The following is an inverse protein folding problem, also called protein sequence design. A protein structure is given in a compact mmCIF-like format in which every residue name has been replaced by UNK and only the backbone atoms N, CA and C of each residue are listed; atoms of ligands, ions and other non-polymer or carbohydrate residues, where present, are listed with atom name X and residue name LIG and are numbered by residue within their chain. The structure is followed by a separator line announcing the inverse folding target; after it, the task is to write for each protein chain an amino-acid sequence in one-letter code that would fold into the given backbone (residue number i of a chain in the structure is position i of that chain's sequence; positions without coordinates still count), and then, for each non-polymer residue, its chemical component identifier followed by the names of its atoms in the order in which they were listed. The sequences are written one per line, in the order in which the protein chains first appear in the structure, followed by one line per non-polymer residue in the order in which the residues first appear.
data_IF_242133915776
#
_entry.id   IF_242133915776
#
_cell.length_a   1.000
_cell.length_b   1.000
_cell.length_c   1.000
_cell.angle_alpha   90.00
_cell.angle_beta   90.00
_cell.angle_gamma   90.00
#
_symmetry.space_group_name_H-M   'P 1'
#
loop_
_entity.id
_entity.type
_entity.pdbx_description
1 polymer ?
#
# COMPACT_ATOMS: atom_id res chain seq x y z
N UNK A 1 58.72 -14.88 -10.72
CA UNK A 1 57.51 -15.35 -11.13
C UNK A 1 56.95 -14.94 -9.13
N UNK A 2 56.33 -13.67 -9.04
CA UNK A 2 55.40 -13.91 -7.46
C UNK A 2 54.10 -12.15 -8.03
N UNK A 3 54.28 -12.07 -9.09
CA UNK A 3 53.71 -10.62 -8.78
C UNK A 3 52.16 -10.85 -9.44
N UNK A 4 51.64 -11.98 -9.71
CA UNK A 4 50.04 -12.40 -10.30
C UNK A 4 49.48 -12.58 -8.65
N UNK A 5 50.24 -13.08 -8.05
CA UNK A 5 49.06 -13.55 -7.36
C UNK A 5 48.16 -12.49 -6.10
N UNK A 6 48.51 -11.30 -5.75
CA UNK A 6 48.39 -10.02 -5.23
C UNK A 6 47.14 -9.25 -6.06
N UNK A 7 47.32 -9.90 -7.33
CA UNK A 7 46.21 -9.19 -8.06
C UNK A 7 44.99 -9.50 -7.80
N UNK A 8 44.81 -10.84 -8.07
CA UNK A 8 43.26 -11.86 -8.13
C UNK A 8 42.84 -11.73 -6.32
N UNK A 9 43.88 -11.44 -5.48
CA UNK A 9 43.44 -11.22 -4.30
C UNK A 9 42.41 -9.92 -4.25
N UNK A 10 43.04 -9.04 -4.81
CA UNK A 10 42.51 -7.52 -4.34
C UNK A 10 41.13 -7.40 -5.76
N UNK A 11 40.85 -8.11 -6.29
CA UNK A 11 39.89 -8.52 -7.59
C UNK A 11 38.63 -8.77 -6.70
N UNK A 12 39.11 -10.03 -5.75
CA UNK A 12 37.93 -10.62 -5.07
C UNK A 12 37.27 -10.22 -4.08
N UNK A 13 38.00 -9.27 -3.07
CA UNK A 13 37.67 -8.35 -2.24
C UNK A 13 36.86 -7.48 -2.65
N UNK A 14 36.65 -7.04 -4.05
CA UNK A 14 36.01 -5.84 -4.74
C UNK A 14 34.71 -6.96 -4.86
N UNK A 15 34.64 -7.68 -5.68
CA UNK A 15 32.88 -8.22 -5.69
C UNK A 15 32.74 -8.67 -4.24
N UNK A 16 33.14 -8.56 -2.99
CA UNK A 16 32.46 -9.22 -1.64
C UNK A 16 31.98 -8.03 -1.23
N UNK A 17 32.73 -6.47 -1.77
CA UNK A 17 32.25 -5.18 -0.96
C UNK A 17 30.80 -4.73 -2.55
N UNK A 18 30.81 -5.47 -3.00
CA UNK A 18 29.68 -5.21 -4.23
C UNK A 18 28.12 -5.76 -3.78
N UNK A 19 28.13 -6.52 -2.13
CA UNK A 19 27.25 -7.03 -1.85
C UNK A 19 26.85 -4.99 -0.96
N UNK A 20 26.39 -4.50 -1.66
CA UNK A 20 25.95 -2.81 -0.85
C UNK A 20 24.48 -3.51 0.02
N UNK A 21 24.61 -3.59 1.00
CA UNK A 21 23.69 -3.99 1.92
C UNK A 21 22.13 -2.82 1.22
N UNK A 22 21.24 -3.46 0.49
CA UNK A 22 20.26 -3.11 -0.31
C UNK A 22 19.27 -2.71 0.84
N UNK A 23 19.37 -1.54 1.89
CA UNK A 23 18.70 -0.70 2.56
C UNK A 23 17.25 -0.95 2.28
N UNK A 24 16.60 -1.88 2.72
CA UNK A 24 14.93 -2.00 2.62
C UNK A 24 13.99 -0.50 3.01
N UNK A 25 13.85 0.21 1.16
CA UNK A 25 13.29 1.60 1.88
C UNK A 25 12.10 1.62 2.15
N UNK A 26 12.09 2.02 3.03
CA UNK A 26 10.49 2.22 3.85
C UNK A 26 9.82 2.69 3.33
N UNK A 27 8.44 1.92 2.31
CA UNK A 27 7.55 2.55 1.60
C UNK A 27 6.61 3.24 2.99
N UNK A 28 6.23 4.35 2.66
CA UNK A 28 5.18 4.85 3.71
C UNK A 28 3.65 5.37 3.18
N UNK A 29 2.48 4.52 3.30
CA UNK A 29 1.37 4.95 3.29
C UNK A 29 1.05 5.34 4.19
N UNK A 30 0.03 6.41 4.11
CA UNK A 30 -0.54 7.62 5.13
C UNK A 30 -2.40 7.04 5.33
N UNK A 31 -2.82 6.63 6.31
CA UNK A 31 -3.79 5.94 6.55
C UNK A 31 -4.71 7.24 7.39
N UNK A 32 -5.77 8.19 6.58
CA UNK A 32 -6.44 9.91 7.42
C UNK A 32 -7.34 9.33 7.37
N UNK A 33 -8.32 9.68 8.65
CA UNK A 33 -9.39 9.42 9.07
C UNK A 33 -10.12 11.09 8.90
N UNK A 34 -11.25 11.09 8.48
CA UNK A 34 -11.80 12.64 8.54
C UNK A 34 -11.86 13.10 10.16
N UNK A 35 -11.79 12.34 11.28
CA UNK A 35 -12.31 12.24 12.20
C UNK A 35 -11.99 11.00 13.17
N UNK A 36 -11.33 11.36 14.68
CA UNK A 36 -10.64 10.62 15.20
C UNK A 36 -11.86 9.64 15.93
N UNK A 37 -13.05 10.07 15.78
CA UNK A 37 -13.85 9.12 16.48
C UNK A 37 -15.12 9.13 15.79
N UNK A 38 -15.55 7.82 15.64
CA UNK A 38 -16.91 7.63 14.24
C UNK A 38 -18.03 6.98 15.10
N UNK A 39 -19.27 7.50 15.03
CA UNK A 39 -20.64 7.26 15.19
C UNK A 39 -21.14 5.87 14.58
N UNK A 40 -21.63 5.15 15.60
CA UNK A 40 -22.33 4.00 14.94
C UNK A 40 -23.41 3.27 13.96
N UNK A 41 -22.77 3.03 12.68
CA UNK A 41 -23.22 3.21 11.71
C UNK A 41 -23.42 4.16 10.70
N UNK A 42 -22.58 5.05 10.89
CA UNK A 42 -22.31 5.62 10.02
C UNK A 42 -21.05 5.71 8.67
N UNK A 43 -20.97 5.81 7.78
CA UNK A 43 -19.44 6.05 6.84
C UNK A 43 -18.70 6.78 7.71
N UNK A 44 -17.53 6.44 7.49
CA UNK A 44 -16.27 7.15 7.83
C UNK A 44 -15.62 7.53 6.86
N UNK A 45 -15.33 9.14 5.76
CA UNK A 45 -14.30 9.23 4.90
C UNK A 45 -13.42 9.18 5.42
N UNK A 46 -12.32 8.36 4.77
CA UNK A 46 -11.24 8.52 4.62
C UNK A 46 -10.08 8.34 3.41
N UNK A 47 -8.77 8.88 3.30
CA UNK A 47 -8.01 9.31 2.51
C UNK A 47 -6.68 8.19 2.99
N UNK A 48 -6.59 7.45 1.76
CA UNK A 48 -4.79 6.71 1.51
C UNK A 48 -4.34 7.59 0.82
N UNK A 49 -2.87 7.47 1.35
CA UNK A 49 -1.96 8.59 0.63
C UNK A 49 -0.76 7.81 0.15
N UNK A 50 -0.34 7.57 -1.13
CA UNK A 50 1.44 6.84 -1.28
C UNK A 50 2.32 7.99 -0.89
N UNK A 51 3.04 8.39 0.42
CA UNK A 51 4.01 9.65 0.42
C UNK A 51 5.15 9.05 -0.13
N UNK A 52 5.35 7.95 -0.27
CA UNK A 52 7.04 7.13 -0.96
C UNK A 52 6.38 6.53 -1.54
N UNK A 53 6.29 6.34 -3.20
CA UNK A 53 6.44 5.43 -4.11
C UNK A 53 7.89 3.98 -4.17
N UNK A 54 7.68 3.30 -4.49
CA UNK A 54 8.79 2.20 -4.59
C UNK A 54 8.99 2.77 -5.77
N UNK A 55 8.53 2.74 -7.33
CA UNK A 55 8.79 3.02 -7.99
C UNK A 55 9.13 4.57 -8.45
N UNK A 56 9.94 5.17 -8.00
CA UNK A 56 10.25 6.79 -8.24
C UNK A 56 10.52 7.48 -9.34
N UNK A 57 10.82 6.76 -9.77
CA UNK A 57 11.30 7.26 -11.22
C UNK A 57 10.01 6.90 -12.60
N UNK A 58 8.49 6.36 -11.87
CA UNK A 58 7.51 5.65 -12.81
C UNK A 58 6.41 6.86 -12.25
N UNK A 59 5.58 6.41 -13.27
CA UNK A 59 3.70 7.24 -12.76
C UNK A 59 3.26 6.01 -12.17
N UNK A 60 3.71 6.34 -10.56
CA UNK A 60 3.12 5.24 -9.44
C UNK A 60 1.49 5.43 -9.31
N UNK A 61 1.07 5.05 -8.95
CA UNK A 61 -0.55 4.87 -9.09
C UNK A 61 -0.95 3.48 -7.83
N UNK A 62 -1.98 4.58 -6.94
CA UNK A 62 -2.59 3.23 -6.13
C UNK A 62 -3.86 2.74 -6.51
N UNK A 63 -4.03 1.57 -5.76
CA UNK A 63 -5.92 1.45 -5.59
C UNK A 63 -5.80 0.00 -4.25
N UNK A 64 -6.80 0.28 -3.45
CA UNK A 64 -6.78 0.15 -1.94
C UNK A 64 -8.02 -1.06 -2.07
N UNK A 65 -7.40 -2.22 -1.04
CA UNK A 65 -8.60 -3.39 -0.74
C UNK A 65 -8.79 -2.66 0.58
N UNK A 66 -9.58 -2.93 0.87
CA UNK A 66 -10.51 -3.17 2.14
C UNK A 66 -11.27 -4.09 2.93
N UNK A 67 -10.81 -4.78 3.71
CA UNK A 67 -11.81 -5.56 5.02
C UNK A 67 -13.27 -5.38 4.68
N UNK A 68 -14.07 -6.34 4.31
CA UNK A 68 -15.46 -5.98 4.18
C UNK A 68 -16.25 -6.75 5.12
N UNK A 69 -15.46 -7.70 5.69
CA UNK A 69 -15.61 -8.37 6.88
C UNK A 69 -15.16 -8.71 8.40
N UNK A 70 -15.37 -8.11 9.02
CA UNK A 70 -14.36 -8.08 10.29
C UNK A 70 -14.36 -9.30 11.22
N UNK A 71 -15.56 -10.93 10.90
CA UNK A 71 -15.15 -12.14 10.63
C UNK A 71 -14.41 -12.57 10.16
N UNK A 72 -13.77 -12.09 8.75
CA UNK A 72 -12.66 -12.55 8.34
C UNK A 72 -11.71 -11.87 8.13
N UNK A 73 -10.86 -11.86 8.79
CA UNK A 73 -9.39 -11.29 9.02
C UNK A 73 -8.47 -11.15 7.89
N UNK A 74 -8.21 -10.25 7.38
CA UNK A 74 -7.14 -10.38 6.30
C UNK A 74 -5.55 -10.63 7.39
N UNK A 75 -4.91 -11.58 6.40
CA UNK A 75 -3.35 -11.61 7.36
C UNK A 75 -2.42 -10.98 7.02
N UNK A 76 -1.54 -10.41 7.65
CA UNK A 76 -0.57 -9.51 7.33
C UNK A 76 0.28 -10.06 5.83
N UNK A 77 0.54 -11.39 5.59
CA UNK A 77 1.70 -11.68 4.65
C UNK A 77 0.36 -11.67 3.57
N UNK A 78 -0.75 -11.32 3.42
CA UNK A 78 -1.83 -11.28 2.74
C UNK A 78 -2.18 -12.59 1.89
N UNK A 79 -1.62 -13.78 2.56
CA UNK A 79 -1.83 -14.96 2.72
C UNK A 79 -3.45 -15.26 2.04
N UNK A 80 -4.42 -15.32 2.48
CA UNK A 80 -5.84 -14.95 2.04
C UNK A 80 -6.51 -14.02 2.03
N UNK A 81 -6.06 -13.16 1.14
CA UNK A 81 -6.53 -12.49 0.43
C UNK A 81 -7.72 -12.49 -0.31
N UNK A 82 -7.40 -13.67 -1.00
CA UNK A 82 -8.47 -14.05 -2.21
C UNK A 82 -9.63 -14.80 -1.79
N UNK A 83 -9.69 -15.15 -0.19
CA UNK A 83 -10.60 -15.98 0.63
C UNK A 83 -11.39 -15.12 1.27
N UNK A 84 -11.22 -13.60 1.41
CA UNK A 84 -12.22 -12.94 1.88
C UNK A 84 -12.64 -11.82 1.11
N UNK A 85 -13.62 -11.49 1.44
CA UNK A 85 -14.84 -10.31 1.03
C UNK A 85 -13.64 -9.29 1.07
N UNK A 86 -13.60 -8.21 0.07
CA UNK A 86 -13.04 -7.27 -0.05
C UNK A 86 -13.65 -6.24 -0.63
N UNK A 87 -13.87 -4.66 -0.28
CA UNK A 87 -13.84 -3.38 -1.03
C UNK A 87 -12.84 -2.70 -1.71
N UNK A 88 -12.82 -2.57 -2.97
CA UNK A 88 -11.90 -2.09 -3.60
C UNK A 88 -12.58 -0.35 -4.34
N UNK A 89 -11.30 0.17 -4.01
CA UNK A 89 -11.17 1.69 -4.64
C UNK A 89 -9.87 2.07 -5.08
N UNK A 90 -10.49 2.99 -6.32
CA UNK A 90 -9.44 2.99 -6.94
C UNK A 90 -9.21 4.63 -6.80
N UNK A 91 -7.65 5.45 -7.00
CA UNK A 91 -7.09 6.66 -7.04
C UNK A 91 -8.20 7.45 -7.86
N UNK A 92 -7.82 8.80 -6.99
CA UNK A 92 -8.99 9.49 -7.65
C UNK A 92 -8.63 10.62 -8.85
N UNK A 93 -7.48 9.86 -9.81
CA UNK A 93 -7.31 9.73 -11.15
C UNK A 93 -8.77 9.27 -11.48
N UNK A 94 -8.78 8.47 -11.33
CA UNK A 94 -10.15 7.50 -11.65
C UNK A 94 -11.35 7.75 -10.97
N UNK A 95 -11.22 7.77 -9.66
CA UNK A 95 -12.38 8.04 -8.92
C UNK A 95 -12.88 9.82 -8.90
N UNK A 96 -13.17 10.22 -9.72
CA UNK A 96 -13.63 11.67 -10.47
C UNK A 96 -14.57 12.43 -9.16
N UNK A 97 -15.23 11.68 -8.59
CA UNK A 97 -16.30 11.53 -7.96
C UNK A 97 -15.95 12.54 -6.34
N UNK A 98 -14.97 11.58 -6.15
CA UNK A 98 -14.24 12.17 -4.75
C UNK A 98 -13.37 12.54 -4.33
N UNK A 99 -12.40 13.20 -5.86
CA UNK A 99 -11.57 14.28 -5.75
C UNK A 99 -11.84 15.74 -5.12
N UNK A 100 -12.81 15.87 -4.65
CA UNK A 100 -13.28 17.36 -3.64
C UNK A 100 -13.13 16.87 -2.45
N UNK A 101 -12.16 15.67 -2.29
CA UNK A 101 -12.17 15.55 -0.38
C UNK A 101 -10.51 15.68 -0.47
N UNK A 102 -9.54 15.79 -1.74
CA UNK A 102 -8.42 15.40 -1.86
C UNK A 102 -7.23 17.18 -2.42
N UNK A 103 -8.17 18.05 -2.29
CA UNK A 103 -7.62 19.38 -2.08
C UNK A 103 -5.88 19.67 -1.82
N UNK A 104 -4.99 19.49 -2.65
CA UNK A 104 -3.58 19.72 -2.37
C UNK A 104 -2.76 17.79 -2.19
N UNK A 105 -3.44 16.86 -2.85
CA UNK A 105 -2.93 15.93 -2.68
C UNK A 105 -2.78 15.03 -4.35
N UNK A 106 -1.81 14.59 -4.57
CA UNK A 106 -1.37 13.90 -6.14
C UNK A 106 -2.77 13.16 -6.43
N UNK A 107 -3.47 13.06 -7.45
CA UNK A 107 -4.54 12.23 -7.84
C UNK A 107 -4.06 10.84 -7.88
N UNK A 108 -3.04 10.29 -8.53
CA UNK A 108 -2.58 8.84 -8.74
C UNK A 108 -2.31 7.98 -7.50
N UNK A 109 -1.25 9.28 -6.81
CA UNK A 109 -1.15 7.92 -4.87
C UNK A 109 -2.21 8.46 -4.01
N UNK A 110 -3.40 8.80 -4.25
CA UNK A 110 -4.56 9.40 -3.49
C UNK A 110 -5.37 8.19 -3.63
N UNK A 111 -6.18 8.07 -2.20
CA UNK A 111 -7.83 7.19 -3.02
C UNK A 111 -8.02 7.69 -1.68
N UNK A 112 -9.80 8.00 -1.92
CA UNK A 112 -10.87 8.54 -0.91
C UNK A 112 -11.09 7.14 -0.93
N UNK A 113 -11.79 7.02 0.26
CA UNK A 113 -12.83 5.75 0.59
C UNK A 113 -13.31 5.67 1.60
N UNK A 114 -14.14 4.95 2.03
CA UNK A 114 -15.14 5.14 3.19
C UNK A 114 -15.34 3.63 4.22
N UNK A 115 -15.06 3.60 5.22
CA UNK A 115 -15.04 2.47 5.69
C UNK A 115 -16.98 2.91 7.16
N UNK A 116 -17.29 1.67 6.93
CA UNK A 116 -18.47 1.48 7.95
C UNK A 116 -18.14 0.40 9.40
N UNK A 117 -19.10 0.67 10.46
CA UNK A 117 -18.56 0.11 12.08
C UNK A 117 -20.29 -0.16 12.42
N UNK A 118 -20.61 -1.29 12.80
CA UNK A 118 -21.61 -1.49 13.38
C UNK A 118 -21.85 -1.69 14.31
N UNK A 119 -20.54 -1.43 15.38
CA UNK A 119 -20.58 -1.55 16.80
C UNK A 119 -20.05 -0.44 17.55
N UNK A 120 -20.01 -0.46 19.08
CA UNK A 120 -19.54 0.46 19.72
C UNK A 120 -18.02 -0.42 20.27
N UNK A 121 -17.05 0.59 20.37
CA UNK A 121 -15.83 -0.01 21.06
C UNK A 121 -14.44 0.25 19.96
N UNK A 122 -13.30 -0.40 20.12
CA UNK A 122 -12.10 -0.42 19.45
C UNK A 122 -11.73 -1.72 17.92
N UNK A 123 -11.92 -0.89 17.32
CA UNK A 123 -12.56 -2.06 15.78
C UNK A 123 -10.79 -1.83 14.94
N UNK A 124 -10.74 -3.07 14.27
CA UNK A 124 -9.16 -2.88 13.48
C UNK A 124 -9.52 -2.31 11.65
N UNK A 125 -9.52 -1.19 11.33
CA UNK A 125 -9.48 -0.94 10.02
C UNK A 125 -8.27 -1.55 9.20
N UNK A 126 -8.50 -2.73 8.19
CA UNK A 126 -7.48 -3.63 7.65
C UNK A 126 -7.72 -3.42 6.44
N UNK A 127 -6.49 -3.73 5.71
CA UNK A 127 -6.34 -3.75 4.14
C UNK A 127 -4.80 -3.99 3.75
N UNK A 128 -5.12 -3.83 2.18
CA UNK A 128 -3.86 -3.37 1.16
C UNK A 128 -3.82 -2.62 0.48
N UNK A 129 -3.03 -1.73 0.14
CA UNK A 129 -2.75 -0.80 -1.24
C UNK A 129 -1.81 -1.80 -2.07
N UNK A 130 -1.92 -1.61 -3.20
CA UNK A 130 -1.27 -1.85 -4.03
C UNK A 130 -1.19 -0.68 -5.08
N UNK A 131 0.18 -0.36 -5.00
CA UNK A 131 1.54 0.00 -6.28
C UNK A 131 1.44 -0.31 -7.37
N UNK A 132 1.15 0.51 -8.58
CA UNK A 132 1.76 0.07 -9.85
C UNK A 132 1.72 0.86 -10.77
N UNK A 133 2.51 0.77 -11.57
CA UNK A 133 2.99 1.65 -12.54
C UNK A 133 2.66 0.99 -14.41
N UNK A 134 2.77 2.06 -15.27
CA UNK A 134 2.22 1.84 -16.71
C UNK A 134 0.90 1.43 -16.89
N UNK A 135 0.26 0.24 -16.67
CA UNK A 135 -1.29 -0.41 -17.07
C UNK A 135 -1.90 -0.23 -15.27
N UNK A 136 -3.49 0.44 -15.67
CA UNK A 136 -4.10 0.58 -14.35
C UNK A 136 -4.87 -1.04 -14.12
N UNK A 137 -4.54 -1.65 -12.82
CA UNK A 137 -4.78 -3.12 -13.02
C UNK A 137 -6.22 -3.41 -13.27
N UNK A 138 -6.71 -4.30 -14.39
CA UNK A 138 -8.36 -4.11 -14.04
C UNK A 138 -8.17 -5.02 -12.79
N UNK A 139 -8.90 -5.02 -11.95
CA UNK A 139 -9.32 -5.34 -10.36
C UNK A 139 -9.68 -6.89 -10.60
N UNK A 140 -9.84 -7.76 -12.01
CA UNK A 140 -10.03 -9.22 -11.87
C UNK A 140 -8.96 -9.87 -13.09
N UNK A 141 -7.92 -9.16 -13.43
CA UNK A 141 -7.06 -9.50 -14.82
C UNK A 141 -5.65 -9.91 -13.43
N UNK A 142 -5.16 -11.12 -13.98
CA UNK A 142 -4.11 -11.80 -13.39
C UNK A 142 -2.83 -10.69 -13.93
N UNK A 143 -2.75 -9.72 -12.50
CA UNK A 143 -1.57 -8.28 -12.49
C UNK A 143 -0.32 -9.02 -12.71
N UNK A 144 0.54 -8.67 -13.40
CA UNK A 144 1.83 -8.75 -13.41
C UNK A 144 2.51 -8.78 -12.60
N UNK A 145 3.12 -9.77 -11.38
CA UNK A 145 3.49 -9.13 -10.26
C UNK A 145 4.86 -8.76 -9.93
N UNK A 146 5.87 -8.34 -11.35
CA UNK A 146 6.84 -7.70 -11.15
C UNK A 146 6.36 -6.05 -10.95
N UNK A 147 5.56 -6.04 -11.78
CA UNK A 147 4.77 -4.06 -11.82
C UNK A 147 4.29 -3.46 -10.94
N UNK A 148 3.77 -4.75 -9.62
CA UNK A 148 3.33 -4.30 -8.65
C UNK A 148 3.66 -4.08 -7.33
N UNK A 149 3.73 -3.79 -6.27
CA UNK A 149 3.71 -3.85 -4.58
C UNK A 149 2.86 -3.65 -3.97
N UNK A 150 2.60 -4.89 -2.69
CA UNK A 150 1.65 -4.74 -2.34
C UNK A 150 2.47 -4.05 -0.54
N UNK A 151 1.24 -3.20 0.44
CA UNK A 151 1.32 -2.69 1.56
C UNK A 151 0.56 -3.41 2.01
N UNK A 152 0.60 -4.24 3.11
CA UNK A 152 -0.79 -4.15 4.35
C UNK A 152 -0.69 -3.05 5.57
N UNK A 153 -2.16 -2.68 5.77
CA UNK A 153 -2.24 -1.80 6.71
C UNK A 153 -3.25 -2.29 7.82
N UNK A 154 -2.67 -1.32 8.75
CA UNK A 154 -3.65 -2.07 10.23
C UNK A 154 -3.75 -0.77 11.21
N UNK A 155 -5.44 -0.25 11.01
CA UNK A 155 -5.28 1.01 12.53
C UNK A 155 -6.63 0.74 13.09
N UNK A 156 -5.98 1.12 14.28
CA UNK A 156 -7.17 0.98 15.15
C UNK A 156 -7.83 2.25 15.18
N UNK A 157 -9.33 2.02 14.88
CA UNK A 157 -10.56 3.33 15.06
C UNK A 157 -11.17 2.91 15.90
N UNK A 158 -11.80 4.00 17.30
CA UNK A 158 -12.70 3.99 18.30
C UNK A 158 -13.86 4.34 17.62
N UNK A 159 -15.12 3.78 18.26
CA UNK A 159 -16.31 4.07 17.24
C UNK A 159 -16.96 4.09 18.90
N UNK A 160 -18.20 5.04 18.69
CA UNK A 160 -18.88 5.48 19.92
C UNK A 160 -20.28 5.66 19.52
#
# INVERSE_FOLDING_TARGET
MKNNFLFYFFTMVLLFYSCKNKEERKVIISIQLAKDTVKVGNYVKSIAYLEKPFYENKNSKIVLFLEADENKRLKRNLSNRNNIPMYAFHNLSIDTFNRKWSRGYEYDNTVAFTAKFDKVGTHSLRGFVVEYYDKDPLIDSIIQEDKIKRYFFEKNVYVK
#
